data_IF_023987843852
#
_entry.id   IF_023987843852
#
_cell.length_a   1.000
_cell.length_b   1.000
_cell.length_c   1.000
_cell.angle_alpha   90.00
_cell.angle_beta   90.00
_cell.angle_gamma   90.00
#
_symmetry.space_group_name_H-M   'P 1'
#
loop_
_entity.id
_entity.type
_entity.pdbx_description
1 polymer ?
#
# COMPACT_ATOMS: atom_id res chain seq x y z
N UNK A 1 38.13 -6.03 6.32
CA UNK A 1 38.24 -6.47 7.81
C UNK A 1 38.54 -5.19 8.33
N UNK A 2 37.87 -4.30 9.25
CA UNK A 2 37.72 -3.42 9.65
C UNK A 2 36.63 -2.50 9.51
N UNK A 3 35.78 -2.29 9.89
CA UNK A 3 34.94 -1.38 10.27
C UNK A 3 33.33 -1.50 10.79
N UNK A 4 33.58 -2.39 11.79
CA UNK A 4 32.50 -2.62 12.84
C UNK A 4 33.06 -2.04 14.37
N UNK A 5 32.68 -1.21 14.67
CA UNK A 5 32.84 -0.34 15.84
C UNK A 5 33.20 1.04 15.67
N UNK A 6 31.48 1.67 15.61
CA UNK A 6 31.03 2.85 16.26
C UNK A 6 29.15 2.85 16.08
N UNK A 7 28.86 2.50 17.12
CA UNK A 7 27.69 2.66 17.35
C UNK A 7 26.99 1.99 18.71
N UNK A 8 27.59 1.78 19.77
CA UNK A 8 27.44 2.01 20.77
C UNK A 8 27.82 2.61 22.28
N UNK A 9 27.36 4.00 21.87
CA UNK A 9 28.18 5.33 23.25
C UNK A 9 26.95 5.86 22.93
N UNK A 10 25.30 5.94 23.26
CA UNK A 10 24.73 6.85 23.76
C UNK A 10 23.11 6.48 24.45
N UNK A 11 23.61 5.84 25.83
CA UNK A 11 22.13 5.68 26.38
C UNK A 11 22.69 5.27 27.47
N UNK A 12 23.28 6.04 28.62
CA UNK A 12 23.59 6.28 29.81
C UNK A 12 23.90 7.07 30.28
N UNK A 13 22.75 8.25 30.79
CA UNK A 13 22.56 8.99 31.47
C UNK A 13 21.02 9.67 31.66
N UNK A 14 20.54 8.66 32.66
CA UNK A 14 18.89 9.45 33.10
C UNK A 14 18.34 8.36 34.05
N UNK A 15 19.36 7.78 34.83
CA UNK A 15 18.64 7.31 36.11
C UNK A 15 19.04 7.67 37.51
N UNK A 16 18.81 8.91 37.41
CA UNK A 16 18.84 9.54 39.30
C UNK A 16 18.08 10.75 39.38
N UNK A 17 16.91 10.14 39.86
CA UNK A 17 16.65 11.51 41.05
C UNK A 17 14.73 11.52 41.18
N UNK A 18 14.71 10.38 42.26
CA UNK A 18 13.55 10.94 43.24
C UNK A 18 13.26 9.70 43.94
N UNK A 19 14.10 9.68 45.16
CA UNK A 19 13.62 9.37 46.50
C UNK A 19 14.09 10.24 47.57
N UNK A 20 13.04 10.82 48.09
CA UNK A 20 12.84 11.23 49.50
C UNK A 20 11.49 11.93 49.60
N UNK A 21 10.76 11.52 50.86
CA UNK A 21 9.41 11.46 51.25
C UNK A 21 8.73 10.75 52.41
N UNK A 22 9.77 10.19 53.78
CA UNK A 22 8.49 10.20 54.84
C UNK A 22 7.41 10.03 55.07
N UNK A 23 6.92 9.72 55.90
CA UNK A 23 7.38 8.63 57.04
C UNK A 23 5.88 8.70 57.59
N UNK A 24 5.22 7.53 58.52
CA UNK A 24 4.67 7.30 59.66
C UNK A 24 4.59 6.04 59.99
N UNK A 25 5.24 5.62 60.81
CA UNK A 25 4.94 4.42 61.82
C UNK A 25 3.60 4.40 62.77
N UNK A 26 3.05 2.46 62.64
CA UNK A 26 2.42 2.27 63.77
C UNK A 26 2.61 0.98 63.29
N UNK A 27 3.23 -0.19 64.88
CA UNK A 27 3.57 -1.54 64.62
C UNK A 27 2.08 -2.27 65.39
N UNK A 28 2.21 -3.32 65.79
CA UNK A 28 1.67 -4.65 64.88
C UNK A 28 0.36 -5.00 66.00
N UNK A 29 -0.60 -5.38 66.11
CA UNK A 29 -1.90 -6.50 66.64
C UNK A 29 -1.55 -8.16 66.68
N UNK A 30 -0.86 -9.05 67.01
CA UNK A 30 -0.99 -10.41 66.95
C UNK A 30 -2.61 -10.65 67.46
N UNK A 31 -3.10 -11.97 66.59
CA UNK A 31 -4.02 -12.58 66.59
C UNK A 31 -3.86 -13.79 66.27
N UNK A 32 -3.58 -15.00 66.54
CA UNK A 32 -4.16 -16.39 67.10
C UNK A 32 -4.22 -17.16 65.23
N UNK A 33 -3.13 -18.03 65.69
CA UNK A 33 -3.85 -19.76 64.48
C UNK A 33 -5.13 -20.37 64.86
N UNK A 34 -6.07 -20.86 64.19
CA UNK A 34 -6.86 -21.55 63.88
C UNK A 34 -7.26 -22.56 63.26
N UNK A 35 -6.42 -23.58 63.63
CA UNK A 35 -6.53 -24.77 62.71
C UNK A 35 -7.56 -25.29 62.22
N UNK A 36 -8.02 -25.47 60.83
CA UNK A 36 -9.14 -25.76 60.33
C UNK A 36 -8.72 -26.84 59.32
N UNK A 37 -9.26 -28.46 59.21
CA UNK A 37 -9.29 -29.45 58.24
C UNK A 37 -8.99 -29.28 57.22
N UNK A 38 -8.52 -30.55 56.80
CA UNK A 38 -8.74 -31.19 55.33
C UNK A 38 -10.23 -30.76 54.98
N UNK A 39 -10.22 -30.45 53.84
CA UNK A 39 -11.84 -30.46 52.73
C UNK A 39 -10.90 -31.13 51.56
N UNK A 40 -11.77 -31.70 51.08
CA UNK A 40 -11.81 -32.46 49.82
C UNK A 40 -11.00 -31.38 48.61
N UNK A 41 -10.09 -31.58 47.88
CA UNK A 41 -9.62 -31.01 46.52
C UNK A 41 -10.32 -31.62 45.61
N UNK A 42 -11.76 -30.92 45.61
CA UNK A 42 -12.65 -31.13 43.89
C UNK A 42 -11.80 -30.66 43.11
N UNK A 43 -10.81 -31.25 42.48
CA UNK A 43 -10.37 -30.35 41.03
C UNK A 43 -11.23 -29.68 40.43
N UNK A 44 -11.27 -28.41 40.48
CA UNK A 44 -11.60 -28.05 39.31
C UNK A 44 -11.00 -28.31 38.00
N UNK A 45 -11.72 -28.66 37.39
CA UNK A 45 -11.05 -28.40 35.88
C UNK A 45 -11.35 -26.88 35.39
N UNK A 46 -9.92 -26.71 35.50
CA UNK A 46 -9.24 -24.92 34.69
C UNK A 46 -9.93 -25.18 33.41
N UNK A 47 -11.00 -24.86 33.48
CA UNK A 47 -11.80 -24.40 31.61
C UNK A 47 -10.34 -23.83 30.90
N UNK A 48 -9.89 -24.69 30.37
CA UNK A 48 -8.63 -24.21 29.53
C UNK A 48 -9.33 -22.59 28.75
N UNK A 49 -8.78 -21.48 28.80
CA UNK A 49 -8.85 -20.42 28.31
C UNK A 49 -8.37 -20.36 26.80
N UNK A 50 -9.46 -19.86 26.40
CA UNK A 50 -9.28 -19.68 25.01
C UNK A 50 -7.97 -19.20 24.42
N UNK A 51 -6.88 -19.43 23.34
CA UNK A 51 -6.22 -18.61 23.06
C UNK A 51 -6.07 -17.16 22.76
N UNK A 52 -6.08 -16.35 22.79
CA UNK A 52 -6.06 -14.66 22.34
C UNK A 52 -5.12 -14.33 21.30
N UNK A 53 -6.05 -14.16 19.75
CA UNK A 53 -4.97 -13.33 19.23
C UNK A 53 -5.32 -12.38 18.57
N UNK A 54 -4.51 -10.84 18.86
CA UNK A 54 -5.22 -9.58 18.38
C UNK A 54 -4.21 -9.47 16.87
N UNK A 55 -5.64 -8.88 16.35
CA UNK A 55 -5.57 -8.15 14.70
C UNK A 55 -5.39 -6.83 14.49
N UNK A 56 -4.45 -6.39 14.35
CA UNK A 56 -4.35 -4.70 14.52
C UNK A 56 -4.31 -4.27 12.80
N UNK A 57 -5.36 -3.11 12.42
CA UNK A 57 -5.51 -2.42 11.31
C UNK A 57 -5.01 -1.23 11.64
N UNK A 58 -4.28 -0.40 10.69
CA UNK A 58 -4.86 1.42 10.26
C UNK A 58 -5.41 1.99 8.97
N UNK A 59 -6.00 1.03 7.92
CA UNK A 59 -6.57 1.76 6.93
C UNK A 59 -8.48 2.24 7.50
N UNK A 60 -8.80 0.98 8.05
CA UNK A 60 -10.09 0.88 7.95
C UNK A 60 -10.91 1.15 9.42
N UNK A 61 -10.18 2.57 10.16
CA UNK A 61 -10.45 2.87 11.27
C UNK A 61 -11.52 4.02 11.26
N UNK A 62 -11.58 4.55 9.97
CA UNK A 62 -12.71 6.07 9.73
C UNK A 62 -12.88 5.79 8.46
N UNK A 63 -14.52 5.90 8.18
CA UNK A 63 -15.55 6.26 7.07
C UNK A 63 -15.73 7.20 6.04
N UNK A 64 -15.09 7.95 6.81
CA UNK A 64 -14.95 9.55 6.05
C UNK A 64 -13.25 9.37 5.33
N UNK A 65 -12.75 8.82 5.70
CA UNK A 65 -11.20 8.52 4.86
C UNK A 65 -11.57 7.40 3.72
N UNK A 66 -12.08 6.44 4.36
CA UNK A 66 -11.88 5.23 3.66
C UNK A 66 -13.73 4.83 3.70
N UNK A 67 -14.62 4.47 2.75
CA UNK A 67 -15.93 4.82 2.78
C UNK A 67 -16.47 3.20 3.17
N UNK A 68 -15.35 2.32 2.36
CA UNK A 68 -15.26 0.64 2.62
C UNK A 68 -14.91 0.51 4.40
N UNK A 69 -14.37 1.23 4.95
CA UNK A 69 -13.84 0.72 6.09
C UNK A 69 -15.25 0.04 6.91
N UNK A 70 -16.37 0.89 7.29
CA UNK A 70 -17.20 -0.37 8.01
C UNK A 70 -17.70 -2.22 7.08
N UNK A 71 -17.25 -1.76 5.99
CA UNK A 71 -17.55 -2.89 5.31
C UNK A 71 -16.42 -4.27 5.89
N UNK A 72 -14.89 -3.94 5.56
CA UNK A 72 -14.07 -4.12 5.99
C UNK A 72 -13.80 -4.77 7.34
N UNK A 73 -14.53 -3.60 8.49
CA UNK A 73 -14.62 -4.32 9.70
C UNK A 73 -15.28 -5.33 10.05
N UNK A 74 -16.96 -5.19 9.24
CA UNK A 74 -17.63 -6.31 9.39
C UNK A 74 -16.89 -7.76 8.79
N UNK A 75 -16.23 -7.65 7.93
CA UNK A 75 -15.89 -8.86 7.47
C UNK A 75 -15.07 -9.58 8.62
N UNK A 76 -14.22 -8.59 9.42
CA UNK A 76 -12.99 -8.87 10.17
C UNK A 76 -14.12 -9.66 11.47
N UNK A 77 -15.28 -9.34 11.91
CA UNK A 77 -16.00 -9.97 12.92
C UNK A 77 -16.56 -10.30 12.70
N UNK A 78 -16.89 -10.79 11.13
CA UNK A 78 -17.57 -12.22 11.24
C UNK A 78 -16.81 -13.15 11.06
N UNK A 79 -15.03 -12.77 10.78
CA UNK A 79 -14.12 -14.33 10.60
C UNK A 79 -14.48 -14.41 12.98
N UNK A 80 -14.23 -13.48 13.38
CA UNK A 80 -14.22 -13.40 15.04
C UNK A 80 -15.40 -14.22 15.72
N UNK A 81 -16.97 -13.63 15.05
CA UNK A 81 -17.66 -14.68 15.51
C UNK A 81 -17.82 -16.05 14.83
N UNK A 82 -17.55 -16.25 14.05
CA UNK A 82 -17.25 -17.33 13.65
C UNK A 82 -16.32 -18.62 14.31
N UNK A 83 -15.83 -17.96 14.27
CA UNK A 83 -14.08 -19.12 15.69
C UNK A 83 -14.33 -18.45 17.13
N UNK A 84 -15.88 -18.07 17.97
CA UNK A 84 -15.39 -17.34 19.08
C UNK A 84 -15.44 -18.98 20.25
N UNK A 85 -15.83 -20.15 19.51
CA UNK A 85 -15.62 -21.03 20.15
C UNK A 85 -13.79 -21.76 20.14
N UNK A 86 -13.63 -21.68 19.27
CA UNK A 86 -12.26 -21.52 19.38
C UNK A 86 -10.59 -21.29 19.83
N UNK A 87 -11.15 -19.47 19.89
CA UNK A 87 -9.63 -18.90 20.21
C UNK A 87 -11.08 -17.24 20.58
N UNK A 88 -10.23 -16.93 20.77
CA UNK A 88 -10.68 -15.37 21.29
C UNK A 88 -9.89 -14.14 20.19
N UNK A 89 -10.81 -13.80 19.05
CA UNK A 89 -9.68 -13.13 18.15
C UNK A 89 -10.38 -11.68 18.52
N UNK A 90 -9.55 -10.52 18.84
CA UNK A 90 -9.70 -8.91 19.10
C UNK A 90 -8.95 -8.72 18.09
N UNK A 91 -10.47 -7.50 17.54
CA UNK A 91 -9.87 -6.80 16.18
C UNK A 91 -9.80 -4.92 16.93
N UNK A 92 -8.66 -4.31 16.58
CA UNK A 92 -8.12 -3.17 17.07
C UNK A 92 -7.62 -2.49 15.97
N UNK A 93 -8.62 -1.21 15.67
CA UNK A 93 -8.49 -0.47 15.10
C UNK A 93 -6.88 0.50 15.39
N UNK A 94 -6.68 1.15 14.59
CA UNK A 94 -5.10 1.72 14.60
C UNK A 94 -5.78 3.02 14.36
N UNK A 95 -6.19 4.05 14.97
CA UNK A 95 -6.51 5.38 14.78
C UNK A 95 -5.21 6.52 14.56
N UNK A 96 -4.16 5.96 14.67
CA UNK A 96 -2.94 6.80 13.86
C UNK A 96 -2.59 5.80 12.80
N UNK A 97 -3.98 5.47 11.52
CA UNK A 97 -3.63 5.32 10.38
C UNK A 97 -2.79 4.23 9.82
N UNK A 98 -2.22 3.88 9.14
CA UNK A 98 -1.59 3.30 7.93
C UNK A 98 0.07 3.58 8.44
N UNK A 99 0.66 4.63 7.92
CA UNK A 99 1.77 4.85 8.47
C UNK A 99 1.67 5.34 10.35
N UNK A 100 1.08 5.51 10.65
CA UNK A 100 1.22 5.35 12.22
C UNK A 100 1.63 4.06 12.71
N UNK A 101 0.70 2.84 12.19
CA UNK A 101 0.78 1.83 12.51
C UNK A 101 2.33 1.43 12.68
N UNK A 102 3.19 1.66 11.36
CA UNK A 102 4.01 1.11 10.72
C UNK A 102 5.25 2.02 11.50
N UNK A 103 4.89 2.98 11.92
CA UNK A 103 5.93 3.93 12.87
C UNK A 103 6.02 3.30 13.90
N UNK A 104 4.86 2.88 14.95
CA UNK A 104 4.89 2.35 16.08
C UNK A 104 5.20 1.32 15.90
N UNK A 105 5.31 0.11 14.99
CA UNK A 105 5.60 -1.08 14.66
C UNK A 105 7.74 -1.49 14.76
N UNK A 106 8.27 0.26 14.25
CA UNK A 106 9.13 0.20 13.64
C UNK A 106 10.17 0.34 15.29
N UNK A 107 9.46 1.37 16.17
CA UNK A 107 10.06 1.21 17.56
C UNK A 107 9.56 0.19 18.33
N UNK A 108 8.79 -0.75 18.38
CA UNK A 108 8.10 -1.62 18.90
C UNK A 108 9.29 -2.73 18.52
N UNK A 109 9.51 -3.07 17.51
CA UNK A 109 10.68 -3.74 16.90
C UNK A 109 11.88 -3.70 17.55
N UNK A 110 12.21 -2.28 17.89
CA UNK A 110 13.40 -1.73 18.79
C UNK A 110 13.24 -2.38 20.10
N UNK A 111 12.43 -2.13 20.65
CA UNK A 111 11.63 -2.75 22.29
C UNK A 111 11.63 -4.32 22.44
N UNK A 112 11.92 -4.83 21.08
CA UNK A 112 11.74 -6.45 21.08
C UNK A 112 10.41 -7.07 21.13
N UNK A 113 9.38 -5.68 20.83
CA UNK A 113 8.09 -6.48 20.49
C UNK A 113 7.55 -6.17 19.36
N UNK A 114 6.10 -7.17 18.82
CA UNK A 114 5.91 -6.85 17.60
C UNK A 114 4.57 -7.49 17.82
N UNK A 115 3.84 -6.83 16.57
CA UNK A 115 2.07 -7.43 16.62
C UNK A 115 2.18 -9.16 16.45
N UNK A 116 0.75 -9.35 16.75
CA UNK A 116 0.10 -10.95 16.97
C UNK A 116 0.09 -10.99 15.21
N UNK A 117 -1.40 -10.74 14.51
CA UNK A 117 -1.29 -10.11 13.27
C UNK A 117 -1.58 -8.42 12.68
N UNK A 118 -0.67 -7.98 12.06
CA UNK A 118 -1.37 -6.76 11.57
C UNK A 118 -1.45 -6.51 9.87
N UNK A 119 -1.60 -5.62 9.81
CA UNK A 119 -1.80 -5.02 8.45
C UNK A 119 -1.77 -3.72 8.08
N UNK A 120 -0.46 -3.93 7.42
CA UNK A 120 0.17 -2.50 7.06
C UNK A 120 -0.05 -1.90 5.59
N UNK A 121 -0.94 -2.69 4.76
CA UNK A 121 -1.18 -2.24 3.68
C UNK A 121 -0.05 -2.04 2.71
N UNK A 122 0.49 -0.90 2.16
CA UNK A 122 1.06 -0.82 1.20
C UNK A 122 2.75 -0.34 1.66
N UNK A 123 2.29 -0.24 3.45
CA UNK A 123 4.01 0.27 4.19
C UNK A 123 5.07 -1.13 3.86
N UNK A 124 5.75 -1.32 3.79
CA UNK A 124 6.97 -2.45 3.18
C UNK A 124 7.59 -2.45 4.84
N UNK A 125 7.20 -3.43 5.65
CA UNK A 125 7.93 -3.68 7.05
C UNK A 125 8.63 -4.89 7.19
N UNK A 126 8.32 -5.40 6.16
CA UNK A 126 9.08 -6.83 6.00
C UNK A 126 10.61 -7.17 5.84
N UNK A 127 11.17 -6.04 5.42
CA UNK A 127 12.97 -6.29 5.57
C UNK A 127 13.11 -6.40 7.24
N UNK A 128 12.93 -4.99 7.61
CA UNK A 128 13.27 -4.87 8.98
C UNK A 128 12.77 -6.01 9.83
N UNK A 129 11.00 -5.93 10.06
CA UNK A 129 10.57 -7.18 11.10
C UNK A 129 11.29 -8.70 10.67
N UNK A 130 11.21 -8.99 9.15
CA UNK A 130 12.34 -10.22 9.21
C UNK A 130 14.15 -10.13 9.70
N UNK A 131 14.67 -8.94 9.41
CA UNK A 131 15.94 -9.12 9.82
C UNK A 131 15.86 -8.77 11.76
N UNK A 132 14.76 -8.87 12.03
CA UNK A 132 14.72 -8.59 13.52
C UNK A 132 14.32 -10.39 13.48
N UNK A 133 13.65 -10.83 13.16
CA UNK A 133 13.08 -12.32 13.42
C UNK A 133 12.36 -12.01 14.11
N UNK A 134 11.12 -11.28 14.24
CA UNK A 134 10.15 -10.96 14.38
C UNK A 134 8.54 -11.52 13.95
N UNK A 135 8.65 -11.84 12.71
CA UNK A 135 7.20 -12.27 11.25
C UNK A 135 7.83 -13.49 11.05
N UNK A 136 6.70 -14.29 11.17
CA UNK A 136 6.58 -15.64 10.35
C UNK A 136 6.65 -15.58 8.91
N UNK A 137 7.89 -16.74 8.31
CA UNK A 137 7.63 -16.67 6.90
C UNK A 137 6.18 -17.69 6.68
N UNK A 138 5.77 -17.22 5.58
CA UNK A 138 4.33 -17.70 5.46
C UNK A 138 4.22 -18.59 3.88
N UNK A 139 5.51 -18.67 3.59
CA UNK A 139 5.74 -19.65 2.28
C UNK A 139 5.58 -21.19 2.81
N UNK A 140 5.77 -21.65 3.44
CA UNK A 140 5.71 -22.97 4.16
C UNK A 140 3.99 -23.80 4.25
N UNK A 141 2.81 -22.23 4.91
CA UNK A 141 1.43 -22.63 5.00
C UNK A 141 1.02 -21.97 3.31
N UNK A 142 1.68 -21.28 2.49
CA UNK A 142 0.84 -21.52 1.02
C UNK A 142 1.49 -22.52 -0.29
N UNK A 143 2.50 -22.97 0.60
CA UNK A 143 2.85 -24.52 -0.70
C UNK A 143 2.17 -25.69 0.06
N UNK A 144 1.80 -25.62 1.34
CA UNK A 144 0.88 -26.69 1.87
C UNK A 144 -0.58 -26.63 1.25
N UNK A 145 -1.06 -25.29 1.01
CA UNK A 145 -2.26 -25.53 -0.02
C UNK A 145 -2.41 -24.23 -0.74
N UNK A 146 -2.83 -25.08 -1.82
CA UNK A 146 -2.95 -24.66 -3.42
C UNK A 146 -4.37 -23.52 -3.08
N UNK A 147 -5.30 -23.81 -2.53
CA UNK A 147 -6.25 -22.39 -2.40
C UNK A 147 -5.99 -21.11 -1.85
N UNK A 148 -5.57 -21.18 -0.75
CA UNK A 148 -4.39 -20.33 -0.21
C UNK A 148 -3.15 -19.76 -0.78
N UNK A 149 -2.84 -20.54 -1.49
CA UNK A 149 -1.69 -19.62 -2.74
C UNK A 149 -2.62 -18.83 -3.56
N UNK A 150 -3.41 -19.71 -4.64
CA UNK A 150 -4.22 -19.36 -5.45
C UNK A 150 -4.91 -17.94 -4.85
N UNK A 151 -5.49 -17.58 -3.44
CA UNK A 151 -6.09 -16.60 -3.29
C UNK A 151 -5.23 -15.32 -3.00
N UNK A 152 -4.10 -15.56 -2.66
CA UNK A 152 -2.86 -14.80 -2.33
C UNK A 152 -2.09 -14.42 -3.68
N UNK A 153 -2.25 -14.97 -5.15
CA UNK A 153 -2.33 -14.68 -6.22
C UNK A 153 -0.74 -13.94 -6.76
N UNK A 154 -0.91 -13.05 -7.24
CA UNK A 154 0.11 -12.03 -7.04
C UNK A 154 1.17 -12.05 -6.11
N UNK A 155 1.01 -11.49 -4.89
CA UNK A 155 1.44 -11.62 -3.93
C UNK A 155 2.79 -12.67 -4.15
N UNK A 156 2.18 -13.90 -4.13
CA UNK A 156 3.29 -15.10 -4.08
C UNK A 156 4.75 -14.57 -4.91
N UNK A 157 4.44 -14.09 -5.64
CA UNK A 157 6.05 -14.23 -6.70
C UNK A 157 6.65 -12.81 -6.38
N UNK A 158 6.09 -11.72 -5.88
CA UNK A 158 6.08 -10.54 -6.07
C UNK A 158 6.67 -10.27 -4.29
N UNK A 159 6.12 -10.67 -3.31
CA UNK A 159 6.99 -11.19 -1.93
C UNK A 159 7.81 -12.00 -1.30
N UNK A 160 7.80 -12.56 -2.82
CA UNK A 160 9.25 -13.38 -2.56
C UNK A 160 10.78 -13.01 -2.19
N UNK A 161 10.99 -12.70 -1.15
CA UNK A 161 12.55 -12.66 -0.87
C UNK A 161 13.49 -13.31 -1.47
N UNK A 162 14.82 -12.50 -1.52
CA UNK A 162 15.91 -13.02 -2.12
C UNK A 162 16.36 -14.82 -1.24
N UNK A 163 16.21 -14.95 -0.34
CA UNK A 163 16.52 -15.92 0.58
C UNK A 163 15.04 -17.07 0.39
N UNK A 164 14.08 -16.58 0.06
CA UNK A 164 13.15 -17.85 -0.75
C UNK A 164 12.02 -17.40 0.52
N UNK A 165 12.07 -16.72 1.35
CA UNK A 165 10.49 -16.65 2.16
C UNK A 165 9.51 -15.78 1.49
N UNK A 166 8.65 -15.82 1.91
CA UNK A 166 7.20 -15.23 2.12
C UNK A 166 6.71 -14.06 3.59
N UNK A 167 7.14 -13.37 3.92
CA UNK A 167 6.59 -12.73 5.00
C UNK A 167 5.43 -12.05 5.01
N UNK A 168 4.74 -11.31 4.18
CA UNK A 168 3.60 -10.46 3.84
C UNK A 168 2.47 -11.30 2.81
N UNK A 169 1.38 -11.07 2.72
CA UNK A 169 0.32 -11.29 2.03
C UNK A 169 -0.80 -10.06 1.92
N UNK A 170 -1.67 -9.81 0.69
CA UNK A 170 -2.44 -8.75 0.94
C UNK A 170 -4.11 -9.65 0.87
N UNK A 171 -5.13 -9.10 1.04
CA UNK A 171 -6.22 -9.43 0.70
C UNK A 171 -6.62 -8.55 -0.93
N UNK A 172 -6.20 -7.76 -0.68
CA UNK A 172 -6.05 -6.77 -1.40
C UNK A 172 -4.94 -6.19 -2.47
N UNK A 173 -4.53 -6.02 -3.79
CA UNK A 173 -3.53 -5.11 -4.29
C UNK A 173 -3.72 -3.94 -4.51
N UNK A 174 -2.74 -3.04 -4.72
CA UNK A 174 -2.51 -1.91 -6.04
C UNK A 174 -2.52 -2.41 -7.35
N UNK A 175 -4.01 -2.36 -7.91
CA UNK A 175 -3.73 -2.06 -9.23
C UNK A 175 -4.09 -0.73 -9.63
N UNK A 176 -3.21 -0.26 -10.48
CA UNK A 176 -2.46 1.39 -11.01
C UNK A 176 -3.13 1.48 -12.71
N UNK A 177 -4.02 2.40 -13.13
CA UNK A 177 -3.54 2.92 -14.28
C UNK A 177 -3.62 4.78 -13.82
N UNK A 178 -5.26 4.74 -14.12
CA UNK A 178 -5.62 6.37 -13.98
C UNK A 178 -7.37 6.68 -14.91
N UNK A 179 -7.47 7.80 -13.89
CA UNK A 179 -9.15 8.32 -14.24
C UNK A 179 -8.94 9.68 -15.27
N UNK A 180 -9.83 9.72 -16.10
CA UNK A 180 -10.35 10.90 -16.81
C UNK A 180 -11.59 10.93 -16.94
N UNK A 181 -12.01 12.63 -17.19
CA UNK A 181 -12.87 13.30 -17.49
C UNK A 181 -13.69 12.97 -18.49
N UNK A 182 -14.35 12.43 -19.15
CA UNK A 182 -14.65 12.19 -20.60
C UNK A 182 -15.60 13.60 -21.04
N UNK A 183 -16.24 14.47 -20.53
CA UNK A 183 -16.91 15.50 -21.21
C UNK A 183 -15.93 16.42 -21.15
N UNK A 184 -14.67 16.76 -20.22
CA UNK A 184 -13.63 17.36 -20.11
C UNK A 184 -12.73 17.47 -21.52
N UNK A 185 -12.40 16.00 -22.29
CA UNK A 185 -11.88 15.62 -22.99
C UNK A 185 -12.56 15.75 -24.27
N UNK A 186 -13.97 15.51 -24.12
CA UNK A 186 -14.73 16.20 -25.26
C UNK A 186 -14.93 17.75 -25.80
N UNK A 187 -14.85 18.67 -24.55
CA UNK A 187 -14.93 19.82 -24.14
C UNK A 187 -13.82 20.71 -25.04
N UNK A 188 -12.43 19.83 -24.72
CA UNK A 188 -11.09 20.32 -25.58
C UNK A 188 -11.08 19.62 -27.11
N UNK A 189 -12.06 18.67 -27.45
CA UNK A 189 -11.98 18.27 -28.57
C UNK A 189 -10.87 17.03 -28.94
N UNK A 190 -10.18 16.41 -27.24
CA UNK A 190 -9.31 15.75 -27.18
C UNK A 190 -9.40 14.24 -27.67
N UNK A 191 -8.69 13.26 -28.26
CA UNK A 191 -8.85 11.80 -27.90
C UNK A 191 -8.86 11.42 -27.00
N UNK A 192 -9.90 10.44 -26.21
CA UNK A 192 -10.01 10.36 -24.92
C UNK A 192 -9.28 9.31 -24.60
N UNK A 193 -8.41 8.44 -24.04
CA UNK A 193 -7.42 7.62 -23.24
C UNK A 193 -7.85 6.22 -23.61
N UNK A 194 -9.25 6.16 -23.92
CA UNK A 194 -9.56 4.60 -24.53
C UNK A 194 -9.45 4.41 -25.73
N UNK A 195 -8.59 5.35 -26.44
CA UNK A 195 -8.61 5.23 -27.70
C UNK A 195 -7.45 5.73 -27.96
N UNK A 196 -6.80 5.98 -27.29
CA UNK A 196 -4.85 6.16 -27.19
C UNK A 196 -4.78 4.84 -27.48
N UNK A 197 -3.20 4.84 -28.48
CA UNK A 197 -2.32 4.07 -29.54
C UNK A 197 -0.92 3.57 -28.68
N UNK A 198 -0.55 5.46 -28.60
CA UNK A 198 0.59 5.41 -28.01
C UNK A 198 0.97 6.31 -27.09
N UNK A 199 1.77 7.05 -26.21
CA UNK A 199 2.00 8.41 -25.44
C UNK A 199 2.18 9.49 -26.28
N UNK A 200 2.31 9.42 -28.04
CA UNK A 200 1.91 10.26 -28.64
C UNK A 200 0.31 11.01 -28.64
N UNK A 201 -0.36 10.15 -28.42
CA UNK A 201 -1.70 10.87 -28.35
C UNK A 201 -2.00 11.13 -27.13
N UNK A 202 -1.10 10.78 -26.05
CA UNK A 202 -1.34 11.33 -24.25
C UNK A 202 -0.64 13.32 -24.55
N UNK A 203 0.14 13.10 -25.08
CA UNK A 203 1.25 14.31 -25.15
C UNK A 203 0.10 15.09 -26.16
N UNK A 204 -0.64 14.66 -27.28
CA UNK A 204 -1.83 15.35 -28.23
C UNK A 204 -2.97 15.89 -27.35
N UNK A 205 -3.30 14.82 -26.55
CA UNK A 205 -4.48 15.24 -25.61
C UNK A 205 -3.92 16.14 -24.87
N UNK A 206 -3.10 16.18 -23.97
CA UNK A 206 -2.51 17.15 -22.62
C UNK A 206 -2.67 18.22 -23.46
N UNK A 207 -1.82 18.88 -24.43
CA UNK A 207 -2.03 19.78 -25.24
C UNK A 207 -3.24 20.48 -25.78
N UNK A 208 -4.05 19.56 -26.53
CA UNK A 208 -5.94 19.91 -26.39
C UNK A 208 -6.30 20.16 -25.18
N UNK A 209 -5.50 19.91 -24.57
CA UNK A 209 -6.82 20.27 -23.31
C UNK A 209 -5.93 21.48 -22.67
N UNK A 210 -5.06 21.83 -22.51
CA UNK A 210 -4.29 23.05 -22.67
C UNK A 210 -4.83 24.11 -22.93
N UNK A 211 -4.37 24.23 -24.66
CA UNK A 211 -5.47 24.97 -26.03
C UNK A 211 -6.64 25.26 -24.99
N UNK A 212 -7.45 24.44 -24.81
CA UNK A 212 -8.83 24.72 -24.49
C UNK A 212 -8.98 25.48 -22.94
N UNK A 213 -7.88 25.85 -22.36
CA UNK A 213 -7.67 26.14 -20.86
C UNK A 213 -8.31 25.12 -19.76
N UNK A 214 -8.34 23.96 -20.04
CA UNK A 214 -8.55 22.83 -19.31
C UNK A 214 -7.30 22.36 -18.68
N UNK A 215 -7.28 22.42 -17.26
CA UNK A 215 -6.09 21.85 -16.91
C UNK A 215 -6.20 20.01 -16.48
N UNK A 216 -5.25 19.36 -17.69
CA UNK A 216 -5.14 18.14 -17.77
C UNK A 216 -5.04 17.33 -16.50
N UNK A 217 -4.02 17.76 -14.84
CA UNK A 217 -4.00 16.97 -14.34
C UNK A 217 -3.78 17.99 -12.98
N UNK A 218 -3.53 17.52 -11.70
CA UNK A 218 -3.50 18.02 -10.75
C UNK A 218 -2.11 17.00 -10.10
N UNK A 219 -1.19 17.52 -9.92
CA UNK A 219 0.09 16.52 -9.24
C UNK A 219 0.36 17.22 -7.83
N UNK A 220 1.33 16.11 -7.04
CA UNK A 220 2.04 16.65 -5.88
C UNK A 220 3.78 15.59 -6.17
N UNK A 221 4.90 16.25 -5.27
CA UNK A 221 5.94 15.94 -5.22
C UNK A 221 5.69 14.09 -4.85
N UNK A 222 5.04 13.80 -5.01
CA UNK A 222 4.80 12.34 -4.40
C UNK A 222 3.82 11.11 -5.60
N UNK A 223 3.03 10.69 -4.84
CA UNK A 223 2.45 9.58 -5.51
C UNK A 223 1.73 9.38 -6.88
N UNK A 224 1.04 10.70 -7.07
CA UNK A 224 0.31 10.62 -8.42
C UNK A 224 1.69 10.93 -9.50
N UNK A 225 2.97 11.44 -9.19
CA UNK A 225 3.83 11.79 -10.28
C UNK A 225 4.66 10.39 -10.18
N UNK A 226 4.91 9.68 -9.08
CA UNK A 226 5.59 8.42 -9.28
C UNK A 226 4.69 7.39 -10.16
N UNK A 227 3.03 7.68 -9.90
CA UNK A 227 2.45 7.09 -10.95
C UNK A 227 2.91 6.73 -12.33
N UNK A 228 2.71 8.29 -12.42
CA UNK A 228 3.31 8.68 -14.13
C UNK A 228 4.75 8.14 -14.36
N UNK A 229 5.82 8.39 -13.94
CA UNK A 229 6.85 8.25 -14.39
C UNK A 229 6.84 6.44 -14.16
N UNK A 230 6.26 5.60 -13.55
CA UNK A 230 6.86 4.28 -12.84
C UNK A 230 5.42 4.20 -14.90
N UNK A 231 4.08 4.50 -14.74
CA UNK A 231 3.74 4.35 -16.37
C UNK A 231 4.61 4.44 -17.44
N UNK A 232 5.03 5.96 -17.69
CA UNK A 232 5.95 6.01 -19.06
C UNK A 232 7.39 5.06 -18.71
N UNK A 233 7.74 4.85 -17.99
CA UNK A 233 8.79 3.92 -17.99
C UNK A 233 8.36 2.76 -18.62
N UNK A 234 7.19 2.23 -18.48
CA UNK A 234 6.74 0.66 -19.62
C UNK A 234 6.80 1.16 -21.12
N UNK A 235 6.97 2.28 -21.12
CA UNK A 235 6.70 2.64 -22.93
C UNK A 235 7.33 1.62 -23.91
N UNK A 236 8.56 1.01 -23.12
CA UNK A 236 9.32 0.11 -24.50
C UNK A 236 10.50 -1.23 -23.92
N UNK A 237 10.65 -1.69 -24.64
CA UNK A 237 11.60 -3.05 -24.05
C UNK A 237 12.80 -2.67 -23.17
N UNK A 238 13.59 -1.71 -23.74
CA UNK A 238 14.55 -1.20 -23.00
C UNK A 238 14.40 -0.23 -21.73
N UNK A 239 13.42 0.29 -21.66
CA UNK A 239 12.70 1.62 -20.34
C UNK A 239 12.62 0.53 -19.13
N UNK A 240 11.72 -0.38 -20.25
CA UNK A 240 11.09 -1.39 -18.49
C UNK A 240 12.19 -2.38 -18.08
N UNK A 241 13.03 -2.78 -19.07
CA UNK A 241 14.36 -3.18 -18.57
C UNK A 241 15.36 -2.67 -17.45
N UNK A 242 15.16 -1.34 -17.40
CA UNK A 242 15.64 -0.68 -16.72
C UNK A 242 15.02 -0.43 -15.29
N UNK A 243 13.51 -0.41 -15.97
CA UNK A 243 12.72 -0.08 -14.72
C UNK A 243 12.84 -1.09 -13.95
N UNK A 244 12.30 -1.87 -13.92
CA UNK A 244 12.53 -3.43 -13.47
C UNK A 244 13.89 -3.93 -12.55
N UNK A 245 15.20 -3.46 -13.24
CA UNK A 245 16.19 -3.67 -12.44
C UNK A 245 16.34 -2.20 -10.97
N UNK A 246 15.66 -1.71 -11.09
CA UNK A 246 15.56 -0.40 -10.02
C UNK A 246 16.31 -0.88 -8.46
N UNK A 247 16.19 -1.54 -8.21
CA UNK A 247 16.77 -2.13 -6.72
C UNK A 247 18.33 -2.42 -6.55
N UNK A 248 18.66 -2.57 -8.23
CA UNK A 248 20.32 -3.32 -8.21
C UNK A 248 20.75 -2.04 -9.13
N UNK A 249 19.84 -0.79 -9.48
CA UNK A 249 20.92 -0.37 -10.62
C UNK A 249 22.21 0.58 -10.29
N UNK A 250 23.09 0.16 -10.49
CA UNK A 250 24.31 1.25 -10.31
C UNK A 250 24.45 2.44 -10.96
N UNK A 251 23.54 2.87 -11.46
CA UNK A 251 23.76 4.00 -12.48
C UNK A 251 22.31 4.59 -12.84
N UNK A 252 22.10 5.53 -12.62
CA UNK A 252 20.71 6.45 -13.39
C UNK A 252 21.51 7.19 -14.14
N UNK A 253 22.60 6.83 -14.58
CA UNK A 253 23.39 7.59 -16.41
C UNK A 253 22.72 6.72 -17.40
N UNK A 254 21.71 6.71 -17.39
CA UNK A 254 20.91 5.67 -18.27
C UNK A 254 20.22 6.76 -19.49
N UNK A 255 19.71 6.40 -20.87
CA UNK A 255 19.34 6.72 -21.73
C UNK A 255 17.62 6.77 -21.68
N UNK A 256 17.18 5.77 -20.94
CA UNK A 256 16.00 5.31 -21.25
C UNK A 256 15.76 6.16 -19.52
N UNK A 257 16.27 6.35 -18.64
CA UNK A 257 15.70 6.77 -17.47
C UNK A 257 16.06 8.24 -17.68
N UNK A 258 16.74 9.09 -18.51
CA UNK A 258 16.72 10.43 -18.99
C UNK A 258 15.55 10.81 -19.54
N UNK A 259 15.28 9.59 -20.49
CA UNK A 259 14.12 10.31 -21.30
C UNK A 259 13.08 9.87 -21.12
N UNK A 260 12.59 8.95 -19.90
CA UNK A 260 11.75 9.52 -18.52
C UNK A 260 11.83 10.73 -17.62
N UNK A 261 12.87 11.08 -17.59
CA UNK A 261 13.02 12.44 -16.87
C UNK A 261 12.18 13.52 -17.67
N UNK A 262 12.97 13.95 -18.70
CA UNK A 262 12.83 14.45 -19.66
C UNK A 262 10.98 15.20 -20.17
N UNK A 263 10.64 13.21 -20.58
CA UNK A 263 8.98 13.03 -20.61
C UNK A 263 8.65 14.14 -19.21
N UNK A 264 8.52 13.73 -17.95
CA UNK A 264 8.13 14.20 -17.08
C UNK A 264 8.15 15.58 -16.60
N UNK A 265 9.54 16.18 -17.23
CA UNK A 265 9.93 17.63 -17.03
C UNK A 265 8.89 18.43 -18.39
N UNK A 266 8.70 18.02 -19.39
CA UNK A 266 8.53 18.88 -20.61
C UNK A 266 6.89 18.31 -20.87
N UNK A 267 6.87 17.12 -20.07
CA UNK A 267 4.96 17.12 -21.42
C UNK A 267 4.36 16.66 -19.97
N UNK A 268 4.83 16.63 -19.04
CA UNK A 268 4.18 16.58 -17.69
C UNK A 268 3.89 17.68 -16.79
N UNK A 269 5.18 17.47 -16.08
CA UNK A 269 4.86 18.99 -14.87
C UNK A 269 5.40 20.40 -15.48
N UNK A 270 5.51 20.75 -16.75
CA UNK A 270 5.98 22.15 -17.18
C UNK A 270 4.55 22.61 -18.12
N UNK A 271 3.66 21.48 -18.05
CA UNK A 271 2.38 21.67 -18.30
C UNK A 271 1.16 21.94 -17.72
N UNK A 272 1.37 22.22 -16.07
CA UNK A 272 0.21 22.51 -15.25
C UNK A 272 0.88 23.80 -14.85
N UNK A 273 -0.23 23.91 -14.30
CA UNK A 273 0.09 25.84 -13.14
C UNK A 273 1.15 25.08 -11.75
N UNK A 274 1.76 26.44 -11.30
CA UNK A 274 1.91 25.75 -9.69
C UNK A 274 1.14 25.35 -8.87
N UNK A 275 -0.32 26.03 -9.14
CA UNK A 275 -1.08 25.27 -8.02
C UNK A 275 -1.43 24.37 -8.47
N UNK A 276 -1.13 23.95 -9.52
CA UNK A 276 -2.08 22.43 -9.20
C UNK A 276 -0.92 21.18 -9.14
N UNK A 277 0.41 21.62 -8.40
CA UNK A 277 1.05 21.13 -8.01
C UNK A 277 1.67 21.10 -6.65
N UNK A 278 1.33 20.29 -6.02
CA UNK A 278 1.48 20.11 -4.13
C UNK A 278 2.69 19.66 -3.73
N UNK A 279 2.85 20.09 -2.39
CA UNK A 279 4.74 19.22 -2.16
C UNK A 279 4.65 17.61 -1.98
N UNK A 280 3.76 17.07 -1.80
CA UNK A 280 3.46 16.30 -1.28
C UNK A 280 3.67 15.46 0.11
N UNK A 281 3.01 13.99 0.04
CA UNK A 281 2.65 13.84 1.92
C UNK A 281 1.67 13.26 1.67
N UNK A 282 1.63 12.24 2.72
CA UNK A 282 0.06 11.12 2.74
C UNK A 282 -1.52 12.54 2.60
N UNK A 283 -1.25 13.78 3.52
CA UNK A 283 -2.10 14.68 3.52
C UNK A 283 -2.11 15.54 2.11
N UNK A 284 -1.39 15.47 1.25
CA UNK A 284 -1.89 16.09 0.01
C UNK A 284 -2.41 15.83 -1.51
N UNK A 285 -4.11 15.65 -0.78
CA UNK A 285 -5.03 15.20 -1.41
C UNK A 285 -6.19 16.09 -2.69
N UNK A 286 -5.15 17.42 -2.59
CA UNK A 286 -5.36 18.61 -4.14
C UNK A 286 -6.12 18.07 -4.94
N UNK A 287 -4.83 17.73 -6.01
CA UNK A 287 -4.97 17.08 -7.28
C UNK A 287 -6.12 15.96 -6.95
N UNK A 288 -6.53 14.84 -6.02
CA UNK A 288 -7.69 13.97 -6.54
C UNK A 288 -9.06 14.84 -5.99
N UNK A 289 -9.02 15.74 -4.41
CA UNK A 289 -10.53 16.52 -4.96
C UNK A 289 -10.64 17.21 -6.08
N UNK A 290 -9.86 18.11 -6.32
CA UNK A 290 -9.86 18.95 -8.33
C UNK A 290 -10.46 17.78 -9.09
N UNK A 291 -9.62 17.07 -9.07
CA UNK A 291 -10.61 15.62 -10.42
C UNK A 291 -12.19 15.49 -10.24
N UNK A 292 -12.39 15.15 -8.60
CA UNK A 292 -13.60 14.67 -8.71
C UNK A 292 -14.80 15.89 -8.42
N UNK A 293 -14.26 17.37 -8.02
CA UNK A 293 -14.85 18.54 -8.56
C UNK A 293 -14.60 18.97 -10.15
N UNK A 294 -14.13 18.28 -10.73
CA UNK A 294 -14.54 18.60 -12.28
C UNK A 294 -13.25 19.65 -12.77
N UNK A 295 -12.64 19.89 -12.05
CA UNK A 295 -11.44 21.11 -12.49
C UNK A 295 -10.17 20.36 -13.29
N UNK A 296 -9.53 19.02 -13.00
CA UNK A 296 -9.01 18.42 -13.92
C UNK A 296 -9.35 17.72 -14.89
N UNK A 297 -8.64 17.34 -15.81
CA UNK A 297 -8.80 16.25 -16.81
C UNK A 297 -8.78 14.48 -16.39
N UNK A 298 -7.70 14.68 -15.46
CA UNK A 298 -7.22 13.08 -15.41
C UNK A 298 -6.40 12.74 -13.88
N UNK A 299 -6.68 11.81 -13.34
CA UNK A 299 -6.26 11.65 -12.00
C UNK A 299 -5.34 10.33 -12.10
N UNK A 300 -4.54 10.47 -11.50
CA UNK A 300 -2.95 9.42 -11.39
C UNK A 300 -3.14 8.81 -10.07
N UNK A 301 -3.77 7.62 -10.05
CA UNK A 301 -4.13 6.98 -8.75
C UNK A 301 -5.03 5.77 -8.97
N UNK A 302 -5.07 4.73 -8.51
CA UNK A 302 -5.55 3.16 -8.47
C UNK A 302 -7.20 3.36 -8.03
N UNK A 303 -7.24 1.70 -8.48
CA UNK A 303 -8.58 1.47 -8.73
C UNK A 303 -10.07 2.03 -7.34
N UNK A 304 -8.93 1.75 -6.47
CA UNK A 304 -9.67 2.20 -5.03
C UNK A 304 -10.47 3.43 -5.06
N UNK A 305 -10.14 4.40 -6.00
CA UNK A 305 -10.79 5.94 -6.54
C UNK A 305 -12.58 5.70 -7.43
N UNK A 306 -12.71 4.17 -7.71
CA UNK A 306 -14.10 4.20 -7.85
C UNK A 306 -15.23 4.72 -6.85
N UNK A 307 -15.06 4.75 -5.68
CA UNK A 307 -15.84 5.16 -5.08
C UNK A 307 -15.60 6.47 -4.47
N UNK A 308 -14.41 7.08 -4.74
CA UNK A 308 -14.51 8.69 -4.93
C UNK A 308 -15.33 9.27 -5.89
N UNK A 309 -15.96 8.35 -6.84
CA UNK A 309 -17.10 8.82 -8.38
C UNK A 309 -18.87 8.81 -7.89
N UNK A 310 -19.14 8.88 -6.71
CA UNK A 310 -20.30 8.80 -5.79
C UNK A 310 -20.69 9.65 -5.38
N UNK A 311 -21.39 10.35 -5.93
CA UNK A 311 -21.41 11.78 -5.66
C UNK A 311 -20.90 13.06 -6.05
N UNK A 312 -20.09 12.94 -6.89
CA UNK A 312 -18.99 13.87 -7.12
C UNK A 312 -19.86 14.84 -8.38
N UNK A 313 -19.00 15.88 -7.76
CA UNK A 313 -19.21 17.48 -8.89
C UNK A 313 -18.89 17.41 -10.12
N UNK A 314 -17.91 16.11 -10.88
CA UNK A 314 -17.59 16.05 -11.74
C UNK A 314 -18.59 15.34 -12.61
N UNK A 315 -19.71 14.20 -12.04
CA UNK A 315 -20.48 13.51 -12.52
C UNK A 315 -19.94 11.85 -12.65
N UNK A 316 -20.28 10.77 -11.96
CA UNK A 316 -19.93 9.75 -12.15
C UNK A 316 -19.65 9.36 -13.58
N UNK A 317 -21.11 9.45 -14.75
CA UNK A 317 -21.03 9.21 -16.08
C UNK A 317 -20.17 9.82 -16.49
N UNK A 318 -19.15 10.92 -16.39
CA UNK A 318 -18.47 11.19 -16.79
C UNK A 318 -16.94 10.83 -16.45
N UNK A 319 -17.03 9.92 -15.92
CA UNK A 319 -15.74 9.51 -15.47
C UNK A 319 -15.67 7.95 -15.84
N UNK A 320 -14.35 7.53 -16.24
CA UNK A 320 -13.70 6.78 -16.73
C UNK A 320 -12.37 6.07 -16.32
N UNK A 321 -12.11 4.52 -16.33
CA UNK A 321 -10.77 4.28 -15.78
C UNK A 321 -10.41 4.16 -17.40
N UNK A 322 -8.68 4.18 -17.10
CA UNK A 322 -7.88 3.61 -18.08
C UNK A 322 -6.58 3.34 -17.64
N UNK A 323 -5.82 2.44 -18.45
CA UNK A 323 -4.22 2.15 -18.32
C UNK A 323 -3.30 2.73 -19.71
N UNK A 324 -2.19 3.08 -19.21
CA UNK A 324 -1.05 3.72 -19.43
C UNK A 324 -1.13 2.79 -20.91
N UNK A 325 -0.78 3.86 -21.98
CA UNK A 325 -0.08 3.48 -23.68
C UNK A 325 0.93 2.93 -23.30
N UNK A 326 1.58 2.23 -24.16
CA UNK A 326 3.43 2.19 -24.63
C UNK A 326 3.53 3.05 -25.92
N UNK A 327 4.84 2.95 -26.46
CA UNK A 327 5.56 3.34 -27.70
C UNK A 327 4.97 1.98 -28.99
N UNK A 328 4.44 0.74 -28.34
CA UNK A 328 4.25 -0.23 -28.91
C UNK A 328 2.60 -0.02 -28.87
N UNK A 329 2.17 0.20 -30.56
CA UNK A 329 0.69 1.02 -30.68
C UNK A 329 -0.27 -0.31 -30.52
N UNK A 330 -1.22 -0.32 -29.55
CA UNK A 330 -1.71 -0.51 -29.45
C UNK A 330 -1.59 -1.75 -28.36
N UNK A 331 -0.33 -1.55 -27.44
CA UNK A 331 -0.22 -2.32 -26.19
C UNK A 331 -0.35 -1.07 -25.15
N UNK A 332 -0.52 -1.88 -23.80
CA UNK A 332 -0.95 -1.36 -22.75
C UNK A 332 -0.47 -1.40 -21.58
N UNK A 333 -0.33 -0.79 -20.40
CA UNK A 333 0.34 -1.03 -19.20
C UNK A 333 -0.15 -0.67 -17.86
N UNK A 334 -0.29 -1.12 -17.01
CA UNK A 334 -0.72 -1.01 -15.72
C UNK A 334 0.11 -1.19 -14.37
N UNK A 335 0.17 -0.87 -13.39
CA UNK A 335 1.16 -1.28 -12.46
C UNK A 335 0.51 -2.00 -11.29
N UNK A 336 0.65 -3.06 -10.78
CA UNK A 336 0.46 -4.52 -9.98
C UNK A 336 0.87 -4.36 -8.36
N UNK A 337 1.22 -3.89 -7.58
CA UNK A 337 1.70 -4.01 -6.52
C UNK A 337 1.02 -4.98 -5.38
N UNK A 338 1.56 -5.89 -4.82
CA UNK A 338 0.98 -6.46 -3.62
C UNK A 338 1.12 -6.09 -2.45
N UNK A 339 2.31 -4.96 -2.60
CA UNK A 339 2.50 -4.52 -1.01
C UNK A 339 2.87 -5.28 0.43
N UNK A 340 3.17 -4.90 1.19
CA UNK A 340 3.39 -5.76 2.31
C UNK A 340 1.96 -6.82 3.09
N UNK A 341 0.87 -5.55 3.07
CA UNK A 341 -0.01 -6.02 3.87
C UNK A 341 -0.03 -7.13 5.15
N UNK A 342 -1.12 -8.63 5.45
CA UNK A 342 -0.46 -8.81 6.59
C UNK A 342 0.37 -9.38 7.11
N UNK A 343 0.72 -9.33 8.29
CA UNK A 343 1.93 -10.22 8.65
C UNK A 343 1.80 -10.87 10.07
N UNK A 344 2.48 -12.06 10.58
CA UNK A 344 2.07 -12.36 11.89
C UNK A 344 3.67 -12.56 12.27
N UNK A 345 3.43 -12.46 13.79
CA UNK A 345 4.01 -12.35 14.51
C UNK A 345 4.70 -13.50 15.13
N UNK A 346 6.27 -13.71 15.06
CA UNK A 346 6.97 -14.82 15.32
C UNK A 346 6.79 -15.80 16.67
N UNK A 347 6.13 -14.43 17.73
CA UNK A 347 6.20 -15.06 19.42
C UNK A 347 5.60 -15.76 19.72
N UNK A 348 4.05 -16.07 18.73
CA UNK A 348 2.97 -16.85 18.76
C UNK A 348 3.20 -18.00 19.18
N UNK A 349 2.40 -18.74 19.98
CA UNK A 349 2.57 -20.00 19.90
C UNK A 349 2.10 -20.66 18.85
N UNK A 350 1.55 -22.42 18.98
CA UNK A 350 1.59 -22.79 18.12
C UNK A 350 0.03 -22.72 17.73
N UNK A 351 -0.94 -22.82 18.43
CA UNK A 351 -1.87 -22.91 18.57
C UNK A 351 -2.76 -20.84 18.27
N UNK A 352 -2.12 -19.97 18.20
CA UNK A 352 -2.22 -18.52 18.05
C UNK A 352 -1.99 -18.48 16.54
N UNK A 353 -1.00 -19.20 15.92
CA UNK A 353 0.03 -19.35 15.05
C UNK A 353 -0.91 -19.97 13.74
N UNK A 354 -1.88 -21.37 14.13
CA UNK A 354 -2.27 -21.37 13.13
C UNK A 354 -3.98 -20.63 13.18
N UNK A 355 -4.31 -20.44 14.32
CA UNK A 355 -5.37 -18.98 13.92
C UNK A 355 -4.80 -17.69 13.08
N UNK A 356 -4.03 -17.40 13.46
CA UNK A 356 -3.59 -16.46 12.59
C UNK A 356 -3.60 -16.48 11.11
N UNK A 357 -2.66 -17.43 10.82
CA UNK A 357 -3.28 -18.56 9.29
C UNK A 357 -4.57 -18.51 8.93
N UNK A 358 -4.91 -18.96 9.27
CA UNK A 358 -6.75 -19.48 9.29
C UNK A 358 -7.42 -17.79 9.07
N UNK A 359 -7.13 -17.07 9.99
CA UNK A 359 -7.43 -15.63 9.50
C UNK A 359 -7.32 -14.87 7.46
N UNK A 360 -5.97 -15.28 7.65
CA UNK A 360 -5.11 -14.58 6.38
C UNK A 360 -5.73 -15.37 5.85
N UNK A 361 -6.28 -16.86 5.47
CA UNK A 361 -6.57 -17.61 4.51
C UNK A 361 -7.79 -17.43 4.23
N UNK A 362 -8.87 -16.88 5.11
CA UNK A 362 -10.34 -16.13 5.32
C UNK A 362 -10.43 -14.48 4.22
N UNK A 363 -9.71 -13.89 4.88
CA UNK A 363 -9.14 -13.10 3.98
C UNK A 363 -8.82 -12.84 2.56
N UNK A 364 -7.87 -13.92 2.26
CA UNK A 364 -7.39 -14.24 0.79
C UNK A 364 -8.36 -14.73 0.18
N UNK A 365 -9.60 -15.37 0.89
CA UNK A 365 -9.87 -16.62 0.01
C UNK A 365 -11.21 -15.63 -1.20
N UNK A 366 -11.87 -16.72 -2.04
CA UNK A 366 -12.16 -16.55 -3.28
C UNK A 366 -13.84 -15.69 -2.78
N UNK A 367 -14.22 -16.52 -2.12
CA UNK A 367 -15.55 -15.30 -1.41
C UNK A 367 -15.33 -13.90 -0.86
N UNK A 368 -14.15 -13.77 0.02
CA UNK A 368 -13.70 -12.70 0.60
C UNK A 368 -13.56 -11.80 -0.87
N UNK A 369 -12.75 -12.10 -1.92
CA UNK A 369 -12.55 -11.65 -2.65
C UNK A 369 -12.96 -10.61 -3.92
N UNK A 370 -14.00 -11.76 -4.11
CA UNK A 370 -15.38 -11.59 -4.66
C UNK A 370 -15.94 -10.24 -4.19
N UNK A 371 -16.38 -10.33 -2.66
CA UNK A 371 -17.12 -9.45 -1.82
C UNK A 371 -16.43 -8.05 -1.89
N UNK A 372 -14.77 -7.84 -1.43
CA UNK A 372 -14.12 -7.09 -2.05
C UNK A 372 -14.68 -6.37 -2.85
N UNK A 373 -14.70 -7.36 -4.03
CA UNK A 373 -14.87 -6.24 -5.22
C UNK A 373 -16.59 -5.90 -5.33
N UNK A 374 -17.67 -6.69 -5.12
CA UNK A 374 -18.79 -6.48 -5.51
C UNK A 374 -19.08 -5.18 -4.15
N UNK A 375 -18.19 -5.04 -3.45
CA UNK A 375 -18.35 -3.88 -2.57
C UNK A 375 -17.72 -2.35 -3.34
N UNK A 376 -17.05 -2.31 -3.80
CA UNK A 376 -16.44 -1.47 -4.43
C UNK A 376 -14.66 -0.84 -3.69
N UNK A 377 -14.17 -1.73 -2.79
CA UNK A 377 -12.96 -1.72 -2.23
C UNK A 377 -12.34 -1.73 -2.91
N UNK A 378 -11.60 -2.37 -3.60
CA UNK A 378 -10.47 -2.63 -4.07
C UNK A 378 -10.27 -3.58 -4.90
N UNK A 379 -8.65 -4.17 -5.77
CA UNK A 379 -8.72 -5.14 -6.50
C UNK A 379 -7.65 -6.70 -5.96
N UNK A 380 -8.83 -7.43 -6.10
CA UNK A 380 -8.17 -8.74 -5.34
C UNK A 380 -6.64 -9.25 -6.22
N UNK A 381 -6.08 -9.92 -4.99
CA UNK A 381 -4.48 -10.17 -5.96
C UNK A 381 -5.14 -11.24 -6.65
N UNK A 382 -5.74 -12.66 -6.30
CA UNK A 382 -5.85 -13.73 -7.03
C UNK A 382 -6.19 -13.29 -8.63
N UNK A 383 -5.14 -14.15 -9.64
CA UNK A 383 -5.56 -13.89 -11.32
C UNK A 383 -6.36 -14.93 -11.72
N UNK A 384 -7.07 -15.54 -11.15
CA UNK A 384 -8.62 -16.45 -11.17
C UNK A 384 -9.52 -15.84 -11.04
N UNK A 385 -9.89 -14.62 -10.70
CA UNK A 385 -11.10 -13.59 -10.61
C UNK A 385 -11.35 -13.51 -12.39
N UNK A 386 -13.44 -13.44 -11.84
CA UNK A 386 -13.22 -13.05 -13.70
C UNK A 386 -14.22 -12.15 -13.28
N UNK A 387 -13.74 -10.94 -13.62
CA UNK A 387 -14.15 -9.80 -13.67
C UNK A 387 -15.11 -9.55 -15.22
N UNK A 388 -15.16 -10.29 -15.54
CA UNK A 388 -16.35 -10.45 -16.87
C UNK A 388 -17.62 -10.85 -16.24
N UNK A 389 -17.99 -11.83 -15.13
CA UNK A 389 -18.65 -12.71 -14.30
C UNK A 389 -19.17 -11.69 -13.79
N UNK A 390 -18.45 -10.89 -12.64
CA UNK A 390 -18.31 -9.79 -11.71
C UNK A 390 -18.75 -8.68 -12.57
N UNK A 391 -18.79 -8.09 -13.43
CA UNK A 391 -19.58 -7.37 -13.92
C UNK A 391 -21.21 -7.20 -14.35
N UNK A 392 -21.39 -8.66 -14.61
CA UNK A 392 -22.84 -9.13 -14.90
C UNK A 392 -23.73 -8.93 -13.58
N UNK A 393 -22.75 -8.87 -12.42
CA UNK A 393 -23.53 -8.90 -11.07
C UNK A 393 -23.88 -7.63 -10.28
N UNK A 394 -22.32 -6.79 -10.54
CA UNK A 394 -22.63 -5.74 -9.92
C UNK A 394 -23.34 -5.00 -9.85
N UNK A 395 -24.39 -4.34 -9.11
CA UNK A 395 -25.29 -3.03 -9.56
C UNK A 395 -25.27 -1.46 -9.17
N UNK A 396 -24.03 -1.43 -8.56
CA UNK A 396 -23.77 0.64 -8.07
C UNK A 396 -22.67 0.67 -9.26
N UNK A 397 -23.07 2.32 -9.25
CA UNK A 397 -21.80 2.62 -10.51
C UNK A 397 -20.24 2.81 -10.30
N UNK A 398 -20.37 2.81 -8.33
CA UNK A 398 -18.69 2.94 -8.17
C UNK A 398 -18.44 1.17 -8.53
N UNK A 399 -19.16 0.31 -7.89
CA UNK A 399 -18.58 -0.89 -8.24
C UNK A 399 -18.87 -1.26 -9.77
N UNK A 400 -19.26 -0.74 -10.78
CA UNK A 400 -18.72 -1.46 -11.94
C UNK A 400 -17.57 -0.68 -12.58
N UNK A 401 -17.69 0.64 -12.37
CA UNK A 401 -16.09 1.26 -12.53
C UNK A 401 -14.82 0.41 -11.73
N UNK A 402 -14.92 0.23 -11.04
CA UNK A 402 -13.98 -0.56 -9.65
C UNK A 402 -13.83 -2.25 -11.25
N UNK A 403 -14.96 -2.78 -11.43
CA UNK A 403 -14.56 -3.99 -11.67
C UNK A 403 -13.89 -3.52 -13.18
N UNK A 404 -14.28 -2.61 -14.09
CA UNK A 404 -14.29 -2.18 -15.15
C UNK A 404 -12.58 -1.69 -14.87
N UNK A 405 -11.99 -0.84 -13.77
CA UNK A 405 -10.51 -0.60 -13.53
C UNK A 405 -9.44 -1.75 -13.95
N UNK A 406 -10.14 -2.72 -12.42
CA UNK A 406 -9.69 -4.02 -12.28
C UNK A 406 -9.04 -5.08 -13.23
N UNK A 407 -10.97 -4.99 -14.25
CA UNK A 407 -10.44 -5.30 -15.59
C UNK A 407 -9.15 -5.49 -16.62
N UNK A 408 -9.21 -4.17 -16.41
CA UNK A 408 -8.20 -2.73 -17.35
C UNK A 408 -6.51 -3.59 -17.28
N UNK A 409 -6.51 -3.12 -15.38
CA UNK A 409 -5.37 -3.57 -15.13
C UNK A 409 -4.91 -4.95 -15.54
N UNK A 410 -6.02 -6.06 -15.17
CA UNK A 410 -5.56 -7.29 -14.86
C UNK A 410 -4.70 -7.29 -16.60
N UNK A 411 -5.92 -7.05 -17.82
CA UNK A 411 -5.43 -7.78 -18.93
C UNK A 411 -4.42 -6.20 -19.61
N UNK A 412 -3.63 -5.76 -18.90
CA UNK A 412 -2.96 -4.99 -19.61
C UNK A 412 -1.78 -6.07 -20.02
N UNK A 413 -1.36 -5.66 -21.30
CA UNK A 413 0.04 -6.14 -22.09
C UNK A 413 1.26 -6.05 -21.07
N UNK A 414 1.90 -5.06 -20.26
CA UNK A 414 2.75 -4.86 -19.26
C UNK A 414 2.19 -4.70 -17.73
N UNK A 415 3.05 -5.47 -17.02
CA UNK A 415 2.44 -5.42 -15.82
C UNK A 415 3.52 -4.98 -14.69
N UNK A 416 3.76 -3.82 -14.02
CA UNK A 416 4.93 -3.39 -13.08
C UNK A 416 4.55 -3.02 -11.72
N UNK A 417 5.81 -3.15 -11.25
CA UNK A 417 5.61 -2.59 -9.72
C UNK A 417 5.43 -1.16 -9.62
N UNK A 418 5.16 -0.51 -8.38
CA UNK A 418 5.04 1.12 -8.18
C UNK A 418 6.63 0.96 -7.75
N UNK A 419 6.65 2.80 -8.18
CA UNK A 419 8.18 3.06 -8.09
C UNK A 419 8.92 2.46 -6.27
N UNK A 420 8.14 2.90 -5.61
CA UNK A 420 9.20 2.32 -4.63
C UNK A 420 9.24 1.24 -4.36
N UNK A 421 8.60 0.12 -4.55
CA UNK A 421 9.08 -1.44 -5.07
C UNK A 421 10.04 -1.31 -5.66
N UNK A 422 10.35 -0.80 -6.83
CA UNK A 422 10.97 -0.79 -7.64
C UNK A 422 12.75 -0.26 -7.04
N UNK A 423 12.38 1.02 -6.90
CA UNK A 423 13.44 2.15 -6.52
C UNK A 423 13.97 2.03 -5.59
N UNK A 424 13.56 1.44 -4.45
CA UNK A 424 13.40 1.55 -2.60
C UNK A 424 13.67 2.20 -2.49
N UNK A 425 14.88 2.93 -1.89
CA UNK A 425 15.25 4.06 -0.59
C UNK A 425 15.65 5.22 -1.72
N UNK A 426 15.60 5.08 -3.10
CA UNK A 426 15.91 6.07 -4.46
C UNK A 426 14.43 7.06 -5.10
N UNK A 427 13.44 6.07 -4.41
CA UNK A 427 12.12 7.11 -5.02
C UNK A 427 12.24 8.18 -4.14
N UNK A 428 12.43 8.05 -2.74
CA UNK A 428 12.17 9.57 -1.94
C UNK A 428 13.53 10.62 -2.66
N UNK A 429 14.24 10.16 -3.27
CA UNK A 429 15.85 11.50 -3.71
C UNK A 429 15.10 11.41 -5.46
N UNK A 430 14.21 11.04 -5.61
CA UNK A 430 13.46 10.91 -7.31
C UNK A 430 12.23 12.01 -6.97
N UNK A 431 11.85 11.73 -5.79
CA UNK A 431 10.28 12.38 -5.63
C UNK A 431 11.28 14.09 -5.19
N UNK A 432 11.95 14.41 -4.48
CA UNK A 432 12.63 15.44 -4.22
C UNK A 432 13.51 16.29 -5.35
N UNK A 433 13.53 15.92 -6.49
CA UNK A 433 13.56 16.38 -8.02
C UNK A 433 12.38 16.82 -8.47
N UNK A 434 11.89 16.43 -8.43
CA UNK A 434 10.17 17.08 -9.18
C UNK A 434 10.04 18.49 -8.78
N UNK A 435 9.88 19.15 -8.12
CA UNK A 435 9.73 20.62 -7.86
C UNK A 435 10.31 21.25 -8.58
N UNK A 436 11.83 21.20 -8.87
CA UNK A 436 12.97 21.47 -9.47
C UNK A 436 12.95 21.02 -11.37
N UNK A 437 12.36 20.07 -11.74
CA UNK A 437 12.44 19.92 -12.78
C UNK A 437 10.88 20.74 -13.14
N UNK A 438 9.83 21.15 -12.19
CA UNK A 438 8.97 21.72 -12.87
C UNK A 438 9.10 23.03 -13.18
N UNK A 439 9.91 23.70 -12.10
CA UNK A 439 10.31 25.53 -11.82
C UNK A 439 11.39 25.84 -12.85
N UNK A 440 12.45 24.28 -13.21
CA UNK A 440 13.41 24.43 -14.35
C UNK A 440 14.58 25.00 -13.79
N UNK A 441 14.46 24.71 -12.17
CA UNK A 441 15.88 25.09 -11.60
C UNK A 441 16.37 24.12 -11.36
N UNK A 442 16.61 22.51 -11.80
CA UNK A 442 16.87 21.48 -12.05
C UNK A 442 17.35 21.33 -13.60
N UNK A 443 17.97 20.40 -14.46
CA UNK A 443 18.28 19.94 -15.65
C UNK A 443 17.93 18.65 -15.16
N UNK A 444 17.69 17.73 -15.87
CA UNK A 444 17.77 16.56 -16.04
C UNK A 444 18.99 15.83 -16.05
N UNK A 445 20.01 16.51 -15.99
CA UNK A 445 21.80 16.02 -15.97
C UNK A 445 21.85 16.38 -14.17
N UNK A 446 21.54 17.14 -13.83
CA UNK A 446 20.96 17.59 -12.41
C UNK A 446 21.20 16.64 -11.74
N UNK A 447 19.78 16.44 -12.32
CA UNK A 447 18.29 14.75 -11.19
C UNK A 447 19.57 13.95 -11.30
N UNK A 448 20.19 13.38 -12.70
CA UNK A 448 21.11 12.21 -12.80
C UNK A 448 22.39 12.07 -11.79
N UNK A 449 23.36 13.28 -11.71
CA UNK A 449 24.41 13.81 -10.87
C UNK A 449 24.41 13.08 -9.78
N UNK A 450 22.55 14.14 -8.78
CA UNK A 450 22.45 13.56 -7.87
C UNK A 450 22.05 12.45 -7.75
N UNK A 451 21.22 11.09 -8.08
CA UNK A 451 20.95 10.34 -7.78
C UNK A 451 22.30 9.29 -8.14
N UNK A 452 23.13 10.02 -8.61
CA UNK A 452 24.16 8.97 -8.82
C UNK A 452 24.92 8.99 -7.00
N UNK A 453 25.13 10.39 -6.89
CA UNK A 453 25.95 10.74 -5.89
C UNK A 453 24.78 10.05 -4.42
N UNK A 454 23.93 9.90 -4.46
CA UNK A 454 23.52 8.92 -3.40
C UNK A 454 23.25 7.31 -3.49
N UNK A 455 23.13 6.94 -5.05
CA UNK A 455 23.99 5.57 -4.81
C UNK A 455 25.49 5.39 -3.95
N UNK A 456 25.92 6.21 -4.58
CA UNK A 456 28.03 6.17 -4.09
C UNK A 456 27.98 6.33 -2.31
N UNK A 457 27.11 7.13 -2.21
CA UNK A 457 26.87 7.24 -0.83
C UNK A 457 26.25 6.18 0.24
N UNK A 458 25.30 5.19 -0.52
CA UNK A 458 25.00 4.00 0.36
C UNK A 458 25.96 2.86 0.18
N UNK A 459 26.90 3.02 -0.60
CA UNK A 459 28.24 1.65 -0.93
C UNK A 459 28.81 1.95 0.44
#
# INVERSE_FOLDING_TARGET
MKKKLISLFLCASLAASMLIGCGTTEEPATTEVEEATEEEATTEEVASELPTITFTHGYYHDESEWPAAAEMRAIYQEFADAHADEFNFVVVADESGAEGIYNTALNDLGAGSFYDIADFGGWNITPVAAAAGAIVDLKPYLDEDAAFKAGVGVCYDQNLTEDGAIYSVREQIEGVGFWYNEALFAQAGAKVPSEWSTWADFDAAVDALVAAGITPFGLNAGWPTNILLAGYSQRSEASRAFYEGGATVESFDDETFKASMEFMQKNVLQKIDAANFGPGGDSDEAYRSEFFAGNTAMLFNGVWDAGGTVGCEAGAENIKPAVFPTDEAGKTAALLSGGCGFVVGSHLDEAQRAAAIEFIKYMTSPEIAARIIEKGIGMAPSTEVDYDALASVVTTDDAKLLVEACRLCQNADYQALGLGNTFGDAEGEIQAKYAGLKDGSKTVEDVVAELNDFLAAAE
#
